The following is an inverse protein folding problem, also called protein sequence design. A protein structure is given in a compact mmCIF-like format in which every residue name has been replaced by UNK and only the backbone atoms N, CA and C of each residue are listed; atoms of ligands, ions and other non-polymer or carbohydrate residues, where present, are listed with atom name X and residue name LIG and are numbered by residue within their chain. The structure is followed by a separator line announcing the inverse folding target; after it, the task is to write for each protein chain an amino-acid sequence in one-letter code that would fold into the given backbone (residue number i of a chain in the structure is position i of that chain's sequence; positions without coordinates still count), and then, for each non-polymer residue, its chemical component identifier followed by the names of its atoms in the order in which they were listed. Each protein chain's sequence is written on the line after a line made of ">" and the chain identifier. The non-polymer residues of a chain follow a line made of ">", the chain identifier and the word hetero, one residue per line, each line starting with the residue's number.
data_IF_663423180521
#
_entry.id   IF_663423180521
#
_cell.length_a   1.000
_cell.length_b   1.000
_cell.length_c   1.000
_cell.angle_alpha   90.00
_cell.angle_beta   90.00
_cell.angle_gamma   90.00
#
_symmetry.space_group_name_H-M   'P 1'
#
loop_
_entity.id
_entity.type
_entity.pdbx_description
1 polymer ?
#
# COMPACT_ATOMS: atom_id res chain seq x y z
N UNK A 1 -10.61 -28.70 12.57
CA UNK A 1 -11.03 -28.75 11.53
C UNK A 1 -11.62 -27.68 11.06
N UNK A 2 -10.75 -26.05 12.02
CA UNK A 2 -11.57 -24.82 11.72
C UNK A 2 -11.91 -24.63 9.83
N UNK A 3 -12.64 -23.97 9.73
CA UNK A 3 -13.67 -23.42 8.97
C UNK A 3 -13.08 -22.33 8.42
N UNK A 4 -12.16 -22.07 7.59
CA UNK A 4 -11.68 -20.65 7.03
C UNK A 4 -12.90 -19.83 6.69
N UNK A 5 -13.32 -19.02 7.30
CA UNK A 5 -14.29 -18.15 6.85
C UNK A 5 -13.56 -17.24 5.83
N UNK A 6 -14.34 -17.26 4.84
CA UNK A 6 -14.42 -15.79 3.95
C UNK A 6 -15.08 -15.18 4.24
N UNK A 7 -14.11 -14.04 4.59
CA UNK A 7 -14.92 -12.61 5.39
C UNK A 7 -15.68 -11.83 4.37
N UNK A 8 -15.20 -12.10 2.70
CA UNK A 8 -15.34 -11.39 1.69
C UNK A 8 -17.09 -12.12 1.59
N UNK A 9 -17.81 -13.14 2.01
CA UNK A 9 -18.90 -13.43 1.14
C UNK A 9 -20.22 -12.72 2.39
N UNK A 10 -19.62 -11.96 3.76
CA UNK A 10 -19.92 -11.11 4.14
C UNK A 10 -20.16 -10.09 3.93
N UNK A 11 -18.87 -9.17 3.65
CA UNK A 11 -18.63 -7.95 3.10
C UNK A 11 -19.33 -7.35 1.96
N UNK A 12 -19.31 -8.50 1.10
CA UNK A 12 -20.10 -8.43 -0.48
C UNK A 12 -21.38 -9.11 -0.36
N UNK A 13 -22.18 -9.38 0.81
CA UNK A 13 -23.68 -9.62 0.80
C UNK A 13 -23.96 -8.18 1.25
N UNK A 14 -22.71 -7.45 2.62
CA UNK A 14 -23.85 -5.92 2.95
C UNK A 14 -23.84 -5.58 2.04
N UNK A 15 -22.71 -5.29 0.79
CA UNK A 15 -22.86 -4.13 -0.15
C UNK A 15 -23.28 -4.12 -1.53
N UNK A 16 -23.84 -6.16 -1.57
CA UNK A 16 -24.29 -6.09 -3.00
C UNK A 16 -25.44 -6.64 -2.73
N UNK A 17 -26.21 -6.81 -4.03
CA UNK A 17 -27.67 -7.63 -4.29
C UNK A 17 -27.02 -8.70 -4.97
N UNK A 18 -26.69 -10.00 -4.11
CA UNK A 18 -25.77 -10.72 -4.55
C UNK A 18 -26.94 -12.39 -5.46
N UNK A 19 -27.59 -12.17 -4.75
CA UNK A 19 -29.11 -13.32 -5.30
C UNK A 19 -29.69 -12.60 -6.51
N UNK A 20 -29.89 -11.40 -7.04
CA UNK A 20 -30.17 -11.02 -8.13
C UNK A 20 -28.76 -11.12 -9.40
N UNK A 21 -27.63 -11.01 -8.73
CA UNK A 21 -26.35 -11.21 -9.97
C UNK A 21 -26.13 -12.42 -9.87
N UNK A 22 -26.43 -13.59 -8.78
CA UNK A 22 -26.68 -14.81 -8.70
C UNK A 22 -27.16 -15.56 -10.12
N UNK A 23 -28.45 -15.20 -9.94
CA UNK A 23 -29.89 -15.17 -11.04
C UNK A 23 -29.41 -14.71 -12.38
N UNK A 24 -29.01 -13.50 -12.58
CA UNK A 24 -29.01 -13.11 -13.95
C UNK A 24 -27.56 -14.23 -14.48
N UNK A 25 -26.38 -14.46 -13.71
CA UNK A 25 -25.05 -14.60 -14.52
C UNK A 25 -25.31 -16.35 -14.69
N UNK A 26 -26.56 -17.24 -13.83
CA UNK A 26 -26.98 -18.56 -13.96
C UNK A 26 -27.75 -18.25 -15.35
N UNK A 27 -28.48 -17.42 -15.71
CA UNK A 27 -29.15 -17.16 -16.99
C UNK A 27 -27.73 -17.49 -18.08
N UNK A 28 -27.23 -16.94 -18.29
CA UNK A 28 -25.82 -16.97 -19.11
C UNK A 28 -24.64 -18.62 -18.98
N UNK A 29 -25.12 -18.88 -18.01
CA UNK A 29 -23.96 -19.90 -17.56
C UNK A 29 -25.06 -21.41 -18.06
N UNK A 30 -26.41 -21.35 -18.17
CA UNK A 30 -27.34 -22.21 -18.10
C UNK A 30 -27.45 -23.47 -16.94
N UNK A 31 -26.60 -23.06 -16.15
CA UNK A 31 -26.39 -24.02 -14.69
C UNK A 31 -26.25 -22.77 -13.38
N UNK A 32 -26.54 -23.05 -12.36
CA UNK A 32 -26.55 -22.42 -11.05
C UNK A 32 -24.60 -21.69 -11.07
N UNK A 33 -24.71 -21.09 -10.14
CA UNK A 33 -23.45 -20.35 -10.31
C UNK A 33 -22.51 -21.13 -8.95
N UNK A 34 -21.71 -21.98 -9.26
CA UNK A 34 -21.11 -23.27 -8.51
C UNK A 34 -20.18 -22.09 -6.91
N UNK A 35 -20.47 -22.95 -6.22
CA UNK A 35 -19.66 -22.04 -4.79
C UNK A 35 -18.63 -21.91 -4.87
N UNK A 36 -17.61 -22.10 -6.03
CA UNK A 36 -16.47 -21.57 -6.28
C UNK A 36 -16.15 -20.10 -6.80
N UNK A 37 -16.92 -20.47 -7.96
CA UNK A 37 -17.78 -19.35 -8.57
C UNK A 37 -18.08 -17.76 -7.43
N UNK A 38 -18.97 -18.22 -6.97
CA UNK A 38 -19.57 -17.35 -5.87
C UNK A 38 -18.71 -16.63 -4.63
N UNK A 39 -17.65 -17.62 -4.22
CA UNK A 39 -16.42 -16.84 -3.19
C UNK A 39 -15.39 -15.98 -4.59
N UNK A 40 -15.07 -16.57 -5.63
CA UNK A 40 -14.06 -15.78 -6.48
C UNK A 40 -15.11 -14.39 -6.88
N UNK A 41 -16.25 -14.31 -7.26
CA UNK A 41 -16.81 -12.88 -7.23
C UNK A 41 -17.37 -12.40 -6.45
N UNK A 42 -17.79 -12.58 -5.10
CA UNK A 42 -17.42 -11.66 -3.90
C UNK A 42 -16.44 -11.43 -3.80
N UNK A 43 -15.12 -11.79 -3.95
CA UNK A 43 -13.59 -11.35 -3.54
C UNK A 43 -13.12 -10.42 -4.77
N UNK A 44 -13.68 -10.73 -5.90
CA UNK A 44 -13.71 -9.44 -6.96
C UNK A 44 -14.74 -8.17 -6.73
N UNK A 45 -15.44 -8.39 -6.08
CA UNK A 45 -16.68 -7.43 -5.77
C UNK A 45 -16.03 -6.49 -4.56
N UNK A 46 -15.62 -7.15 -3.92
CA UNK A 46 -14.53 -6.76 -2.63
C UNK A 46 -13.35 -6.13 -3.25
N UNK A 47 -12.88 -6.04 -4.48
CA UNK A 47 -11.33 -5.22 -4.95
C UNK A 47 -10.10 -6.22 -4.63
N UNK A 48 -9.93 -7.51 -3.95
CA UNK A 48 -9.46 -8.73 -4.27
C UNK A 48 -9.26 -9.33 -5.41
N UNK A 49 -7.76 -9.23 -5.73
CA UNK A 49 -7.15 -9.21 -6.89
C UNK A 49 -6.83 -11.20 -6.56
N UNK A 50 -6.69 -11.41 -7.95
CA UNK A 50 -6.48 -12.98 -8.45
C UNK A 50 -5.43 -13.77 -7.57
N UNK A 51 -4.23 -13.62 -7.01
CA UNK A 51 -3.66 -13.54 -5.94
C UNK A 51 -3.78 -13.96 -4.53
N UNK A 52 -4.55 -12.37 -3.92
CA UNK A 52 -5.73 -13.14 -2.54
C UNK A 52 -6.67 -14.35 -3.06
N UNK A 53 -7.51 -14.44 -4.18
CA UNK A 53 -8.44 -15.25 -4.05
C UNK A 53 -7.43 -16.50 -4.12
N UNK A 54 -6.45 -16.73 -5.36
CA UNK A 54 -5.93 -18.06 -5.13
C UNK A 54 -5.47 -18.68 -3.42
N UNK A 55 -4.71 -18.07 -2.60
CA UNK A 55 -4.31 -17.81 -1.01
C UNK A 55 -5.46 -18.23 -0.68
N UNK A 56 -6.37 -17.82 -0.58
CA UNK A 56 -7.63 -17.90 0.36
C UNK A 56 -8.66 -19.19 0.26
N UNK A 57 -8.32 -19.54 -1.09
CA UNK A 57 -8.97 -20.97 -1.76
C UNK A 57 -7.72 -22.12 -1.87
N UNK A 58 -6.70 -21.87 -1.39
CA UNK A 58 -5.53 -22.93 -1.88
C UNK A 58 -5.42 -23.04 -2.62
N UNK A 59 -4.99 -22.41 -3.84
CA UNK A 59 -5.26 -22.87 -5.05
C UNK A 59 -3.86 -22.00 -5.65
N UNK A 60 -3.03 -22.64 -6.75
CA UNK A 60 -2.14 -21.87 -7.68
C UNK A 60 -3.23 -20.96 -8.14
N UNK A 61 -2.41 -20.01 -8.74
CA UNK A 61 -2.68 -18.49 -9.19
C UNK A 61 -3.17 -18.81 -10.97
N UNK A 62 -2.20 -20.00 -11.25
CA UNK A 62 -2.67 -20.14 -12.68
C UNK A 62 -3.89 -20.53 -12.89
N UNK A 63 -4.26 -21.25 -12.06
CA UNK A 63 -5.74 -22.56 -11.98
C UNK A 63 -6.75 -21.35 -11.92
N UNK A 64 -6.75 -20.34 -10.55
CA UNK A 64 -7.68 -19.66 -10.35
C UNK A 64 -8.29 -18.36 -11.69
N UNK A 65 -6.73 -17.87 -12.41
CA UNK A 65 -7.04 -17.57 -13.13
C UNK A 65 -7.71 -18.32 -14.75
N UNK A 66 -6.96 -19.47 -15.54
CA UNK A 66 -7.88 -19.91 -15.81
C UNK A 66 -9.53 -20.31 -15.78
N UNK A 67 -10.73 -20.69 -14.11
CA UNK A 67 -11.59 -21.06 -14.00
C UNK A 67 -11.92 -19.16 -14.17
N UNK A 68 -11.29 -18.57 -14.15
CA UNK A 68 -12.23 -16.93 -14.20
C UNK A 68 -12.00 -16.41 -15.62
N UNK A 69 -11.01 -17.02 -16.43
CA UNK A 69 -11.16 -16.50 -18.09
C UNK A 69 -11.70 -17.73 -18.81
N UNK A 70 -12.26 -18.87 -18.06
CA UNK A 70 -12.89 -19.93 -19.45
C UNK A 70 -14.54 -19.63 -18.69
N UNK A 71 -14.60 -19.59 -17.66
CA UNK A 71 -16.26 -19.75 -16.46
C UNK A 71 -16.44 -18.26 -16.27
N UNK A 72 -16.88 -17.94 -14.94
CA UNK A 72 -16.96 -16.78 -14.46
C UNK A 72 -16.81 -14.82 -15.35
N UNK A 73 -15.67 -15.01 -15.83
CA UNK A 73 -15.51 -13.67 -17.07
C UNK A 73 -16.39 -13.96 -18.14
N UNK A 74 -16.84 -15.23 -18.70
CA UNK A 74 -17.40 -15.10 -20.16
C UNK A 74 -19.50 -14.47 -19.84
N UNK A 75 -19.07 -15.19 -18.35
CA UNK A 75 -20.39 -14.56 -17.92
C UNK A 75 -20.94 -13.31 -17.79
N UNK A 76 -19.88 -12.77 -17.04
CA UNK A 76 -20.00 -11.31 -16.69
C UNK A 76 -20.04 -10.52 -18.28
N UNK A 77 -18.70 -10.99 -19.70
CA UNK A 77 -18.79 -10.13 -20.83
C UNK A 77 -20.26 -10.24 -21.26
N UNK A 78 -21.09 -11.62 -21.29
CA UNK A 78 -22.52 -11.61 -21.43
C UNK A 78 -23.67 -10.93 -20.98
N UNK A 79 -23.07 -10.65 -19.43
CA UNK A 79 -23.92 -9.96 -18.59
C UNK A 79 -23.63 -8.19 -18.65
N UNK A 80 -22.40 -7.93 -19.08
CA UNK A 80 -22.23 -6.75 -18.98
C UNK A 80 -22.11 -5.88 -20.43
N UNK A 81 -21.97 -6.71 -21.28
CA UNK A 81 -21.67 -6.32 -23.06
C UNK A 81 -20.13 -6.07 -23.02
N UNK A 82 -19.61 -6.04 -22.09
CA UNK A 82 -17.96 -5.80 -22.40
C UNK A 82 -17.15 -6.31 -22.55
N UNK A 83 -16.22 -6.55 -23.63
CA UNK A 83 -15.54 -7.89 -24.50
C UNK A 83 -13.98 -7.66 -23.12
N UNK A 84 -13.74 -7.26 -22.67
CA UNK A 84 -12.34 -7.30 -21.51
C UNK A 84 -13.10 -6.79 -20.31
N UNK A 85 -12.77 -8.37 -19.11
CA UNK A 85 -13.49 -8.17 -18.16
C UNK A 85 -12.17 -8.53 -17.32
N UNK A 86 -11.70 -7.44 -16.48
CA UNK A 86 -10.75 -7.38 -15.52
C UNK A 86 -11.28 -7.60 -14.13
N UNK A 87 -9.93 -8.22 -13.59
CA UNK A 87 -10.79 -8.41 -12.16
C UNK A 87 -11.06 -7.60 -11.06
N UNK A 88 -9.80 -5.85 -11.70
CA UNK A 88 -10.52 -4.88 -10.74
C UNK A 88 -11.47 -3.61 -11.47
N UNK A 89 -12.04 -4.31 -12.31
CA UNK A 89 -13.31 -3.49 -12.99
C UNK A 89 -14.32 -4.11 -13.18
N UNK A 90 -14.71 -5.70 -12.57
CA UNK A 90 -15.66 -6.15 -12.10
C UNK A 90 -16.63 -5.56 -11.11
N UNK A 91 -16.26 -4.96 -10.01
CA UNK A 91 -16.77 -4.22 -9.07
C UNK A 91 -17.95 -2.87 -10.14
N UNK A 92 -17.11 -2.04 -10.59
CA UNK A 92 -17.37 -1.09 -11.66
C UNK A 92 -18.62 -1.55 -12.29
N UNK A 93 -18.27 -2.41 -13.29
CA UNK A 93 -19.47 -2.68 -14.17
C UNK A 93 -20.33 -3.33 -13.62
N UNK A 94 -20.55 -3.92 -12.81
CA UNK A 94 -22.18 -4.42 -11.79
C UNK A 94 -22.43 -3.15 -10.61
N UNK A 95 -21.80 -2.17 -10.28
CA UNK A 95 -21.96 -1.07 -9.07
C UNK A 95 -23.68 -0.41 -9.73
N UNK A 96 -24.05 0.23 -10.84
CA UNK A 96 -25.14 0.29 -11.34
C UNK A 96 -26.02 -0.37 -10.93
N UNK A 97 -26.53 -1.83 -11.09
CA UNK A 97 -27.46 -2.50 -11.52
C UNK A 97 -27.59 -3.80 -10.11
N UNK A 98 -26.55 -3.73 -9.25
CA UNK A 98 -26.27 -4.71 -8.08
C UNK A 98 -25.93 -3.71 -6.69
N UNK A 99 -25.30 -2.78 -6.90
CA UNK A 99 -25.05 -2.08 -5.46
C UNK A 99 -26.68 -1.69 -4.75
N UNK A 100 -26.22 -1.99 -3.23
CA UNK A 100 -27.50 -1.75 -2.40
C UNK A 100 -27.63 -0.71 -2.30
N UNK A 101 -26.77 0.36 -2.35
CA UNK A 101 -27.13 1.86 -2.20
C UNK A 101 -26.96 2.98 -3.39
N UNK A 102 -27.48 3.55 -3.64
CA UNK A 102 -27.75 4.57 -5.03
C UNK A 102 -27.90 5.80 -4.87
N UNK A 103 -27.91 6.71 -3.46
CA UNK A 103 -28.12 7.79 -3.35
C UNK A 103 -27.11 8.64 -3.21
N UNK A 104 -26.12 8.53 -3.08
CA UNK A 104 -24.98 10.01 -2.72
C UNK A 104 -23.95 10.28 -4.20
N UNK A 105 -23.97 9.92 -5.24
CA UNK A 105 -22.75 10.50 -6.01
C UNK A 105 -23.69 10.92 -7.63
N UNK A 106 -24.26 11.96 -7.41
CA UNK A 106 -24.37 13.02 -8.49
C UNK A 106 -23.73 14.41 -8.63
N UNK A 107 -22.68 14.26 -7.96
CA UNK A 107 -22.35 15.82 -7.73
C UNK A 107 -20.79 15.99 -8.13
N UNK A 108 -20.15 15.00 -8.68
CA UNK A 108 -18.89 15.01 -9.12
C UNK A 108 -18.40 14.81 -10.13
N UNK A 109 -18.94 15.18 -11.44
CA UNK A 109 -18.46 14.80 -12.78
C UNK A 109 -17.53 15.32 -13.63
N UNK A 110 -16.73 16.29 -12.86
CA UNK A 110 -15.47 16.68 -13.28
C UNK A 110 -14.29 16.43 -13.04
N UNK A 111 -14.06 15.59 -11.80
CA UNK A 111 -12.99 15.21 -11.22
C UNK A 111 -12.49 13.79 -11.41
N UNK A 112 -13.58 13.09 -11.85
CA UNK A 112 -13.47 11.18 -11.87
C UNK A 112 -12.50 10.94 -13.60
N UNK A 113 -12.46 11.88 -14.56
CA UNK A 113 -12.23 11.52 -15.64
C UNK A 113 -10.93 12.03 -15.59
N UNK A 114 -9.89 12.15 -14.85
CA UNK A 114 -8.65 12.37 -14.49
C UNK A 114 -7.93 10.90 -13.37
N UNK A 115 -9.00 10.87 -12.53
CA UNK A 115 -8.19 9.72 -11.60
C UNK A 115 -8.72 8.40 -12.34
N UNK A 116 -9.55 8.22 -12.99
CA UNK A 116 -9.96 6.60 -14.13
C UNK A 116 -8.99 6.57 -15.01
N UNK A 117 -8.04 7.65 -15.64
CA UNK A 117 -6.84 7.12 -16.51
C UNK A 117 -5.71 6.86 -15.38
N UNK A 118 -5.51 7.39 -13.99
CA UNK A 118 -4.13 7.19 -13.60
C UNK A 118 -4.82 5.61 -13.33
N UNK A 119 -5.66 5.26 -12.36
CA UNK A 119 -5.75 4.21 -12.06
C UNK A 119 -6.48 2.65 -12.69
N UNK A 120 -6.18 2.99 -14.04
CA UNK A 120 -6.29 2.56 -14.76
C UNK A 120 -5.14 2.02 -15.45
N UNK A 121 -4.45 2.78 -15.37
CA UNK A 121 -2.72 2.76 -16.05
C UNK A 121 -2.00 2.09 -14.60
N UNK A 122 -2.28 2.13 -13.54
CA UNK A 122 -1.68 1.63 -11.98
C UNK A 122 -1.63 -0.02 -12.42
N UNK A 123 -3.15 -0.29 -12.69
CA UNK A 123 -3.39 -1.46 -12.29
C UNK A 123 -3.02 -2.16 -13.83
N UNK A 124 -2.67 -1.62 -14.63
CA UNK A 124 -2.45 -2.37 -16.04
C UNK A 124 -0.90 -2.85 -15.50
N UNK A 125 -0.21 -2.36 -14.83
CA UNK A 125 1.49 -2.32 -14.90
C UNK A 125 1.34 -3.45 -14.05
N UNK A 126 0.94 -3.18 -12.49
CA UNK A 126 1.01 -4.35 -11.72
C UNK A 126 0.24 -5.74 -11.97
N UNK A 127 -0.50 -5.75 -13.27
CA UNK A 127 -0.81 -7.21 -13.61
C UNK A 127 0.30 -7.38 -14.42
N UNK A 128 1.15 -6.64 -15.28
CA UNK A 128 2.24 -6.86 -16.61
C UNK A 128 3.32 -7.44 -15.48
N UNK A 129 3.81 -6.14 -14.46
CA UNK A 129 5.13 -6.70 -13.45
C UNK A 129 4.56 -8.12 -13.01
N UNK A 130 3.09 -8.68 -12.70
CA UNK A 130 2.86 -9.76 -11.77
C UNK A 130 3.26 -10.94 -12.86
N UNK A 131 2.62 -10.85 -14.15
CA UNK A 131 3.19 -11.51 -15.50
C UNK A 131 4.13 -12.02 -15.46
N UNK A 132 5.12 -11.20 -15.52
CA UNK A 132 6.08 -11.20 -16.07
C UNK A 132 6.90 -11.73 -14.62
N UNK A 133 6.60 -11.48 -13.61
CA UNK A 133 7.53 -11.90 -12.96
C UNK A 133 6.91 -13.87 -12.57
N UNK A 134 5.84 -14.20 -12.92
CA UNK A 134 5.21 -15.33 -12.98
C UNK A 134 5.86 -16.19 -13.84
N UNK A 135 5.92 -15.53 -14.61
CA UNK A 135 6.73 -16.14 -16.53
C UNK A 135 8.30 -16.35 -15.92
N UNK A 136 9.20 -15.59 -15.50
CA UNK A 136 10.98 -16.33 -14.70
C UNK A 136 10.57 -17.42 -13.63
N UNK A 137 9.81 -17.17 -13.00
CA UNK A 137 9.55 -18.22 -11.84
C UNK A 137 8.78 -19.87 -12.81
N UNK A 138 8.11 -20.09 -13.82
CA UNK A 138 8.20 -21.01 -14.27
C UNK A 138 9.68 -21.83 -14.91
N UNK A 139 10.00 -20.32 -15.11
CA UNK A 139 11.12 -20.95 -16.71
C UNK A 139 12.50 -21.47 -15.69
N UNK A 140 13.11 -22.84 -15.84
CA UNK A 140 14.49 -22.96 -15.50
C UNK A 140 15.43 -22.45 -16.05
N UNK A 141 15.69 -21.20 -16.10
CA UNK A 141 16.79 -20.87 -17.22
C UNK A 141 17.84 -20.47 -16.95
N UNK A 142 19.08 -20.53 -17.14
CA UNK A 142 20.47 -20.22 -16.90
C UNK A 142 20.87 -18.76 -17.07
N UNK A 143 21.01 -18.47 -16.17
CA UNK A 143 21.48 -16.66 -16.05
C UNK A 143 22.71 -16.65 -17.59
N UNK A 144 22.14 -15.94 -18.66
CA UNK A 144 22.81 -15.93 -19.55
C UNK A 144 23.26 -14.39 -20.08
N UNK A 145 24.33 -13.95 -19.47
CA UNK A 145 25.33 -12.63 -19.87
C UNK A 145 25.03 -12.30 -21.25
N UNK A 146 24.39 -10.95 -21.28
CA UNK A 146 25.20 -9.86 -22.41
C UNK A 146 23.98 -9.55 -23.40
N UNK A 147 22.85 -9.39 -22.47
CA UNK A 147 21.33 -8.40 -23.37
C UNK A 147 21.35 -7.74 -22.00
N UNK A 148 22.10 -6.97 -21.69
CA UNK A 148 21.15 -5.99 -20.32
C UNK A 148 21.37 -4.64 -20.51
N UNK A 149 20.37 -3.78 -21.34
CA UNK A 149 20.18 -2.41 -21.30
C UNK A 149 20.47 -2.20 -19.72
N UNK A 150 21.47 -0.85 -19.62
CA UNK A 150 21.98 -1.06 -17.94
C UNK A 150 21.13 -0.65 -16.96
N UNK A 151 20.58 -1.88 -16.09
CA UNK A 151 19.66 -1.35 -15.07
C UNK A 151 19.84 -0.15 -14.13
N UNK A 152 20.87 0.00 -13.93
CA UNK A 152 21.72 0.91 -12.92
C UNK A 152 21.45 1.93 -13.95
N UNK A 153 21.47 2.73 -15.37
CA UNK A 153 21.44 3.41 -15.64
C UNK A 153 19.97 4.03 -15.86
N UNK A 154 18.72 2.79 -15.81
CA UNK A 154 17.52 3.54 -15.63
C UNK A 154 17.14 3.77 -14.71
N UNK A 155 17.40 2.82 -13.58
CA UNK A 155 17.45 3.47 -12.01
C UNK A 155 17.45 4.73 -11.60
N UNK A 156 19.43 5.21 -11.57
CA UNK A 156 19.58 6.52 -11.75
C UNK A 156 19.04 7.83 -12.22
N UNK A 157 18.34 7.09 -13.67
CA UNK A 157 17.43 8.17 -14.44
C UNK A 157 16.10 8.23 -13.42
N UNK A 158 15.61 7.39 -13.26
CA UNK A 158 14.39 7.12 -12.41
C UNK A 158 14.63 8.49 -11.20
N UNK A 159 15.86 8.22 -10.44
CA UNK A 159 16.35 8.82 -9.61
C UNK A 159 16.60 10.21 -9.94
N UNK A 160 17.38 10.62 -10.84
CA UNK A 160 17.33 12.06 -10.97
C UNK A 160 15.91 12.25 -11.56
N UNK A 161 15.16 11.58 -12.18
CA UNK A 161 13.67 12.66 -12.38
C UNK A 161 12.92 12.47 -11.30
N UNK A 162 12.74 11.78 -10.20
CA UNK A 162 12.44 11.65 -8.71
C UNK A 162 13.09 13.18 -7.84
N UNK A 163 13.76 13.07 -8.08
CA UNK A 163 14.49 14.75 -7.38
C UNK A 163 14.40 16.26 -7.84
N UNK A 164 14.04 15.79 -9.72
CA UNK A 164 13.48 16.53 -10.23
C UNK A 164 11.90 17.06 -9.99
N UNK A 165 11.65 15.88 -9.05
CA UNK A 165 9.87 15.97 -9.03
C UNK A 165 9.03 15.58 -10.16
N UNK A 166 9.60 15.32 -11.20
CA UNK A 166 9.12 14.11 -11.98
C UNK A 166 8.61 12.79 -11.94
N UNK A 167 7.61 12.81 -10.98
CA UNK A 167 7.31 11.68 -10.35
C UNK A 167 6.97 10.43 -11.43
N UNK A 168 6.31 11.49 -12.61
CA UNK A 168 5.62 10.12 -13.52
C UNK A 168 6.69 9.89 -14.15
N UNK A 169 7.67 10.54 -14.75
CA UNK A 169 8.97 10.14 -15.45
C UNK A 169 9.82 9.05 -14.71
N UNK A 170 9.60 9.22 -13.34
CA UNK A 170 10.16 8.44 -12.60
C UNK A 170 9.71 7.00 -12.52
N UNK A 171 8.49 7.04 -12.03
CA UNK A 171 7.65 5.76 -12.12
C UNK A 171 7.68 5.12 -13.09
N UNK A 172 8.26 5.63 -14.73
CA UNK A 172 8.34 5.15 -15.87
C UNK A 172 9.10 4.47 -15.91
N UNK A 173 10.17 4.82 -15.65
CA UNK A 173 12.02 4.60 -15.24
C UNK A 173 11.96 3.36 -14.69
N UNK A 174 11.58 3.42 -13.62
CA UNK A 174 11.61 2.26 -12.30
C UNK A 174 10.89 1.04 -12.92
N UNK A 175 9.47 1.35 -13.57
CA UNK A 175 8.99 0.08 -13.94
C UNK A 175 9.70 -0.45 -15.04
N UNK A 176 10.15 0.19 -16.35
CA UNK A 176 11.45 -0.21 -17.24
C UNK A 176 12.77 -1.25 -16.94
N UNK A 177 12.81 -0.41 -15.34
CA UNK A 177 13.97 -1.40 -14.53
C UNK A 177 13.75 -2.44 -13.65
N UNK A 178 12.06 -2.77 -13.21
CA UNK A 178 11.84 -3.74 -13.14
C UNK A 178 11.37 -5.03 -14.04
N UNK A 179 11.16 -4.56 -14.93
CA UNK A 179 10.89 -5.61 -16.09
C UNK A 179 12.20 -6.66 -16.57
N UNK A 180 13.66 -5.26 -16.51
CA UNK A 180 14.94 -5.59 -16.86
C UNK A 180 15.32 -7.00 -15.75
N UNK A 181 15.43 -6.39 -14.56
CA UNK A 181 15.54 -6.73 -13.31
C UNK A 181 14.13 -7.09 -12.13
N UNK A 182 13.91 -8.52 -12.13
CA UNK A 182 12.20 -8.50 -11.76
C UNK A 182 12.76 -8.89 -10.28
N UNK A 183 13.92 -9.32 -10.02
CA UNK A 183 14.52 -9.42 -8.54
C UNK A 183 14.84 -8.37 -7.53
N UNK A 184 14.51 -7.32 -8.08
CA UNK A 184 15.19 -5.75 -7.32
C UNK A 184 14.09 -5.67 -6.43
N UNK A 185 13.44 -6.12 -5.79
CA UNK A 185 12.01 -5.58 -5.03
C UNK A 185 11.88 -4.42 -4.49
N UNK A 186 13.48 -3.62 -3.99
CA UNK A 186 13.59 -2.29 -3.80
C UNK A 186 13.24 -1.09 -4.25
N UNK A 187 13.20 -1.47 -5.96
CA UNK A 187 12.74 -0.47 -6.92
C UNK A 187 11.53 -0.71 -6.48
N UNK A 188 10.32 -1.27 -6.05
CA UNK A 188 9.40 -0.99 -5.78
C UNK A 188 8.92 -0.19 -4.94
N UNK A 189 9.90 0.05 -3.74
CA UNK A 189 9.40 1.09 -2.80
C UNK A 189 9.93 2.83 -3.85
N UNK A 190 10.75 2.42 -4.47
CA UNK A 190 10.93 3.63 -5.43
C UNK A 190 9.88 4.28 -5.79
N UNK A 191 8.85 3.07 -6.46
CA UNK A 191 7.82 3.46 -7.16
C UNK A 191 6.67 4.17 -5.88
N UNK A 192 6.79 3.35 -5.04
CA UNK A 192 5.77 3.59 -4.10
C UNK A 192 5.94 5.30 -3.20
N UNK A 193 7.05 5.53 -3.06
CA UNK A 193 7.40 6.57 -3.12
C UNK A 193 6.86 7.74 -3.98
N UNK A 194 7.12 7.03 -5.37
CA UNK A 194 6.26 8.55 -6.28
C UNK A 194 5.04 8.47 -6.26
N UNK A 195 4.91 7.33 -5.80
CA UNK A 195 2.98 7.45 -6.04
C UNK A 195 2.23 8.23 -4.65
N UNK A 196 3.24 7.81 -3.32
CA UNK A 196 2.98 8.58 -2.03
C UNK A 196 3.11 10.39 -2.57
N UNK A 197 4.16 10.99 -2.93
CA UNK A 197 4.13 12.24 -3.79
C UNK A 197 2.99 12.83 -4.60
N UNK A 198 2.67 11.61 -5.67
CA UNK A 198 1.65 11.90 -6.02
C UNK A 198 0.04 12.09 -5.19
N UNK A 199 0.24 11.87 -4.20
CA UNK A 199 -0.88 11.25 -3.15
C UNK A 199 -1.73 10.39 -3.69
N UNK A 200 -1.02 9.56 -4.50
CA UNK A 200 -1.63 7.96 -4.91
C UNK A 200 -1.10 6.95 -3.70
N UNK A 201 -2.50 7.31 -2.92
CA UNK A 201 -1.55 6.23 -1.42
C UNK A 201 -2.31 5.10 -1.18
N UNK A 202 -3.36 5.07 -2.21
CA UNK A 202 -3.70 3.37 -2.46
C UNK A 202 -2.82 2.70 -3.36
N UNK A 203 -2.12 3.20 -4.43
CA UNK A 203 -1.12 2.81 -5.21
C UNK A 203 0.13 2.43 -4.35
N UNK A 204 0.32 3.20 -3.75
CA UNK A 204 1.75 3.32 -2.71
C UNK A 204 1.64 1.90 -1.98
N UNK A 205 0.44 1.82 -1.24
CA UNK A 205 0.38 0.92 0.14
C UNK A 205 0.16 -0.46 -1.19
N UNK A 206 0.22 -1.29 -2.20
CA UNK A 206 -0.58 -1.55 -2.91
C UNK A 206 1.26 -2.43 -3.40
N UNK A 207 2.02 -1.11 -4.01
CA UNK A 207 3.71 -1.84 -3.70
C UNK A 207 4.28 -2.00 -2.53
N UNK A 208 3.85 -1.00 -1.39
CA UNK A 208 4.87 -1.65 0.16
C UNK A 208 4.28 -3.34 0.19
N UNK A 209 3.05 -3.38 0.13
CA UNK A 209 2.31 -4.84 0.48
C UNK A 209 3.33 -6.08 -0.88
N UNK A 210 3.25 -5.75 -1.52
CA UNK A 210 3.55 -6.47 -2.46
C UNK A 210 5.03 -6.67 -1.82
N UNK A 211 6.17 -6.16 -1.60
CA UNK A 211 7.21 -6.28 -1.29
C UNK A 211 7.28 -6.86 0.42
N UNK A 212 6.45 -6.48 0.93
CA UNK A 212 6.56 -7.29 2.15
C UNK A 212 6.09 -9.20 1.95
N UNK A 213 5.18 -9.32 0.98
CA UNK A 213 4.46 -10.33 0.62
C UNK A 213 5.64 -11.38 0.26
N UNK A 214 6.67 -10.74 -0.16
CA UNK A 214 7.60 -11.52 -1.15
C UNK A 214 9.08 -11.66 -0.48
N UNK A 215 10.18 -12.51 -0.66
CA UNK A 215 11.19 -12.55 -0.18
C UNK A 215 12.43 -11.60 -0.33
N UNK A 216 12.11 -10.17 0.42
CA UNK A 216 12.82 -9.54 0.07
C UNK A 216 13.70 -9.13 1.65
N UNK A 217 15.07 -8.74 1.50
CA UNK A 217 15.82 -8.20 2.48
C UNK A 217 15.28 -7.52 3.45
N UNK A 218 15.51 -7.46 4.45
CA UNK A 218 15.05 -6.81 5.23
C UNK A 218 15.13 -5.30 5.42
N UNK A 219 16.68 -5.00 4.70
CA UNK A 219 16.37 -3.32 4.85
C UNK A 219 15.60 -3.27 3.48
N UNK A 220 14.97 -3.76 2.97
CA UNK A 220 13.94 -3.17 1.54
C UNK A 220 12.53 -3.29 2.41
N UNK A 221 12.52 -4.32 3.31
CA UNK A 221 11.09 -4.11 3.70
C UNK A 221 11.36 -3.16 4.96
N UNK A 222 11.75 -2.75 5.16
CA UNK A 222 11.59 -1.56 6.40
C UNK A 222 11.59 -0.41 6.07
N UNK A 223 12.40 -0.21 4.82
CA UNK A 223 11.47 1.11 3.80
C UNK A 223 10.26 0.97 3.49
N UNK A 224 9.70 -0.46 3.13
CA UNK A 224 8.22 -0.80 3.46
C UNK A 224 7.57 -0.18 4.39
N UNK A 225 7.87 -0.62 5.66
CA UNK A 225 7.02 -0.68 6.63
C UNK A 225 7.17 1.26 7.01
N UNK A 226 8.26 1.50 6.72
CA UNK A 226 8.62 2.92 6.84
C UNK A 226 7.52 4.38 5.78
N UNK A 227 7.34 3.67 5.12
CA UNK A 227 6.70 4.21 3.73
C UNK A 227 5.04 4.43 4.41
N UNK A 228 4.77 3.00 4.62
CA UNK A 228 3.45 2.38 4.91
C UNK A 228 2.77 3.34 6.19
N UNK A 229 3.69 3.43 7.13
CA UNK A 229 3.51 4.04 8.46
C UNK A 229 3.57 5.53 8.42
N UNK A 230 4.10 6.25 7.26
CA UNK A 230 4.04 7.79 6.75
C UNK A 230 2.42 7.94 6.05
N UNK A 231 2.31 7.31 5.05
CA UNK A 231 1.11 6.77 4.55
C UNK A 231 -0.24 7.05 5.75
N UNK A 232 -0.08 6.14 6.31
CA UNK A 232 -1.38 6.12 7.53
C UNK A 232 -1.52 6.91 8.41
N UNK A 233 0.20 8.06 8.77
CA UNK A 233 -0.10 9.05 9.30
C UNK A 233 -0.70 10.55 8.54
N UNK A 234 -0.60 10.71 7.30
CA UNK A 234 -1.41 11.37 6.63
C UNK A 234 -3.07 11.13 6.22
N UNK A 235 -3.15 9.84 6.38
CA UNK A 235 -4.50 9.42 6.65
C UNK A 235 -4.85 9.67 7.61
N UNK A 236 -4.19 9.40 8.81
CA UNK A 236 -4.72 10.00 10.19
C UNK A 236 -4.90 11.45 10.06
N UNK A 237 -4.19 12.59 9.76
CA UNK A 237 -4.28 13.51 9.78
C UNK A 237 -5.38 14.27 8.99
N UNK A 238 -6.13 13.71 7.57
CA UNK A 238 -6.80 13.98 7.29
C UNK A 238 -8.32 13.74 7.55
N UNK A 239 -8.49 12.83 8.26
CA UNK A 239 -9.71 11.99 8.64
C UNK A 239 -9.91 11.64 10.23
N UNK A 240 -8.72 12.62 11.00
CA UNK A 240 -8.56 12.15 12.28
C UNK A 240 -9.58 11.23 12.61
N UNK A 241 -8.49 9.97 12.13
CA UNK A 241 -9.06 8.26 12.82
C UNK A 241 -8.02 7.53 13.60
N UNK A 242 -8.87 7.14 15.33
CA UNK A 242 -7.33 6.67 15.79
C UNK A 242 -7.10 5.27 14.96
N UNK A 243 -7.97 4.60 14.42
CA UNK A 243 -7.47 3.78 13.46
C UNK A 243 -6.23 3.87 12.56
N UNK A 244 -5.94 4.41 12.14
CA UNK A 244 -4.81 5.14 11.25
C UNK A 244 -3.82 5.32 11.68
N UNK A 245 -4.19 5.85 12.87
CA UNK A 245 -2.67 6.51 14.09
C UNK A 245 -2.08 5.51 14.65
N UNK A 246 -3.34 4.20 14.59
CA UNK A 246 -2.62 2.46 15.51
C UNK A 246 -1.92 1.99 14.16
N UNK A 247 -2.28 2.01 13.07
CA UNK A 247 -1.91 1.89 11.76
C UNK A 247 -0.34 2.33 11.47
N UNK A 248 -0.09 3.75 11.86
CA UNK A 248 0.82 4.08 11.45
C UNK A 248 1.62 3.43 12.57
N UNK A 249 1.54 3.71 14.28
CA UNK A 249 2.21 3.23 15.23
C UNK A 249 3.02 1.60 14.85
N UNK A 250 1.45 0.57 14.61
CA UNK A 250 2.62 -0.37 13.96
C UNK A 250 3.79 -0.25 12.82
N UNK A 251 3.28 0.14 11.88
CA UNK A 251 4.28 0.06 11.16
C UNK A 251 5.38 0.24 11.29
N UNK A 252 5.66 1.87 11.62
CA UNK A 252 7.03 2.29 12.24
C UNK A 252 7.63 1.62 13.00
N UNK A 253 6.70 0.71 13.93
CA UNK A 253 7.68 -0.40 15.16
C UNK A 253 7.99 -1.34 14.10
N UNK A 254 7.36 -2.01 13.30
CA UNK A 254 7.77 -2.96 12.02
C UNK A 254 9.17 -2.39 11.81
N UNK A 255 8.93 -1.28 10.97
CA UNK A 255 10.58 -1.03 10.43
C UNK A 255 11.74 -0.64 11.45
N UNK A 256 11.44 -0.33 13.43
CA UNK A 256 12.55 -0.24 13.62
C UNK A 256 13.01 -1.99 14.06
N UNK A 257 11.76 -2.77 14.72
CA UNK A 257 12.18 -4.15 14.73
C UNK A 257 13.14 -4.64 13.40
N UNK A 258 12.90 -4.70 12.24
CA UNK A 258 13.80 -5.05 11.19
C UNK A 258 14.71 -4.42 10.54
N UNK A 259 14.95 -3.31 11.29
CA UNK A 259 16.48 -2.40 11.03
C UNK A 259 17.71 -3.15 11.56
N UNK A 260 18.54 -3.40 10.42
CA UNK A 260 20.02 -4.11 10.88
C UNK A 260 20.81 -3.16 12.24
N UNK A 261 20.19 -1.88 12.49
CA UNK A 261 20.62 -0.51 13.30
C UNK A 261 19.44 -0.06 14.19
N UNK A 262 19.74 0.34 14.98
CA UNK A 262 18.69 1.33 15.59
C UNK A 262 18.36 2.69 15.06
N UNK A 263 17.41 2.40 14.19
CA UNK A 263 16.63 3.30 13.08
C UNK A 263 15.93 4.31 13.89
N UNK A 264 16.60 5.43 13.92
CA UNK A 264 15.52 6.77 15.10
C UNK A 264 14.51 7.25 14.32
N UNK A 265 14.32 7.23 13.05
CA UNK A 265 13.54 7.73 11.99
C UNK A 265 12.45 7.54 12.19
N UNK A 266 12.21 6.03 12.20
CA UNK A 266 10.31 5.58 12.31
C UNK A 266 10.00 5.97 14.43
N UNK A 267 10.96 6.01 15.04
CA UNK A 267 10.92 6.00 16.47
C UNK A 267 10.72 7.52 16.39
N UNK A 268 11.28 8.51 15.77
CA UNK A 268 10.67 9.99 15.63
C UNK A 268 9.23 10.04 15.12
N UNK A 269 9.21 9.53 14.39
CA UNK A 269 7.60 9.45 13.21
C UNK A 269 6.90 9.29 14.67
N UNK A 270 6.85 8.28 15.40
CA UNK A 270 5.86 7.80 15.93
C UNK A 270 5.68 8.89 17.45
N UNK A 271 6.67 9.88 18.41
CA UNK A 271 6.52 11.38 18.64
C UNK A 271 5.68 12.29 18.02
N UNK A 272 6.00 12.30 16.77
CA UNK A 272 5.61 13.58 16.17
C UNK A 272 4.30 13.23 15.63
N UNK A 273 3.41 11.84 15.28
CA UNK A 273 2.10 11.55 15.33
C UNK A 273 1.46 11.78 16.41
N UNK A 274 1.78 11.36 17.36
CA UNK A 274 1.27 11.20 18.79
C UNK A 274 1.43 12.55 19.35
N UNK A 275 2.83 13.64 19.23
CA UNK A 275 1.83 15.10 19.32
C UNK A 275 1.18 15.61 18.76
N UNK A 276 1.34 15.58 17.43
CA UNK A 276 0.01 16.14 16.51
C UNK A 276 -1.20 15.81 17.12
N UNK A 277 -1.49 14.54 17.19
CA UNK A 277 -2.45 14.02 18.04
C UNK A 277 -3.20 15.08 19.26
N UNK A 278 -2.03 14.75 20.05
CA UNK A 278 -2.18 15.39 21.55
C UNK A 278 -3.08 16.77 21.50
N UNK A 279 -2.66 17.61 20.72
CA UNK A 279 -3.16 19.08 20.75
C UNK A 279 -4.84 19.00 20.45
N UNK A 280 -5.10 18.08 19.65
CA UNK A 280 -6.84 18.07 19.34
C UNK A 280 -6.96 16.71 20.69
N UNK A 281 -6.57 16.15 20.80
CA UNK A 281 -6.76 14.80 21.89
C UNK A 281 -5.87 14.82 22.81
N UNK A 282 -6.15 14.95 24.09
CA UNK A 282 -5.69 15.31 25.02
C UNK A 282 -4.91 13.79 25.69
N UNK A 283 -6.20 12.80 25.53
CA UNK A 283 -5.46 11.29 25.97
C UNK A 283 -4.54 10.52 25.40
N UNK A 284 -3.59 11.57 24.05
CA UNK A 284 -2.55 11.06 23.56
C UNK A 284 -1.26 11.08 24.11
N UNK A 285 -1.44 12.49 25.36
CA UNK A 285 -0.10 12.94 26.14
C UNK A 285 0.41 11.35 26.53
N UNK A 286 0.07 11.03 27.32
CA UNK A 286 0.59 9.87 27.77
C UNK A 286 1.42 8.86 26.95
N UNK A 287 0.52 8.55 25.61
CA UNK A 287 1.21 7.91 24.64
C UNK A 287 2.71 8.59 24.12
N UNK A 288 2.56 9.97 23.74
CA UNK A 288 3.18 10.78 23.43
C UNK A 288 4.98 10.72 24.28
N UNK A 289 4.58 10.96 25.57
CA UNK A 289 5.42 10.83 26.64
C UNK A 289 6.11 9.79 26.24
N UNK A 290 5.26 8.36 26.64
CA UNK A 290 6.18 6.84 25.99
C UNK A 290 6.86 6.90 25.18
N UNK A 291 6.21 7.35 23.65
CA UNK A 291 6.73 7.01 22.53
C UNK A 291 8.98 8.15 22.66
N UNK A 292 8.57 8.95 23.31
CA UNK A 292 9.27 10.29 23.22
C UNK A 292 10.66 9.74 24.37
N UNK A 293 10.61 8.92 25.21
CA UNK A 293 11.07 8.07 26.06
C UNK A 293 11.67 6.95 25.53
N UNK A 294 11.05 6.26 24.84
CA UNK A 294 11.72 5.04 23.39
C UNK A 294 12.16 6.10 22.77
N UNK A 295 12.12 7.07 22.10
CA UNK A 295 12.50 7.34 20.94
C UNK A 295 14.44 7.90 21.85
N UNK A 296 14.57 8.31 22.97
CA UNK A 296 15.51 9.18 23.99
C UNK A 296 16.61 7.93 23.85
N UNK A 297 15.67 6.72 24.17
CA UNK A 297 16.28 5.30 24.66
C UNK A 297 16.91 4.64 23.18
N UNK A 298 16.25 5.34 22.15
CA UNK A 298 17.09 4.57 20.87
C UNK A 298 18.29 5.36 20.16
N UNK A 299 18.22 6.62 20.52
CA UNK A 299 18.73 8.00 19.86
C UNK A 299 20.07 7.56 21.11
N UNK A 300 19.94 7.05 22.11
CA UNK A 300 21.05 7.41 23.47
C UNK A 300 22.19 5.96 22.75
N UNK A 301 21.95 5.13 21.83
CA UNK A 301 22.80 4.00 21.89
C UNK A 301 23.74 4.28 20.63
N UNK A 302 25.13 3.83 20.57
CA UNK A 302 26.13 3.79 20.14
C UNK A 302 26.11 3.36 18.52
N UNK A 303 25.15 2.28 18.14
CA UNK A 303 24.57 1.86 17.04
C UNK A 303 23.60 2.46 16.52
N UNK A 304 22.78 3.21 17.16
CA UNK A 304 21.52 4.37 16.77
C UNK A 304 22.30 5.21 14.85
N UNK A 305 21.16 5.28 14.14
CA UNK A 305 21.81 6.65 12.97
C UNK A 305 21.43 7.80 13.47
N UNK A 306 21.41 8.23 14.83
CA UNK A 306 21.20 9.28 15.17
C UNK A 306 21.79 10.68 14.80
N UNK A 307 23.12 10.53 15.11
CA UNK A 307 24.21 11.26 14.04
C UNK A 307 23.52 11.86 13.05
N UNK A 308 23.46 10.99 11.97
CA UNK A 308 23.05 11.10 10.89
C UNK A 308 21.63 12.16 10.38
N UNK A 309 20.50 12.09 11.21
CA UNK A 309 19.04 12.81 11.35
C UNK A 309 19.14 13.81 12.29
N UNK A 310 20.27 13.56 13.01
CA UNK A 310 19.83 14.70 14.58
C UNK A 310 19.42 16.28 14.04
N UNK A 311 20.05 16.95 12.97
CA UNK A 311 19.60 17.96 12.64
C UNK A 311 18.31 17.95 12.20
N UNK A 312 17.62 17.07 11.09
CA UNK A 312 16.20 17.35 10.62
C UNK A 312 15.35 16.80 11.41
N UNK A 313 15.27 16.03 12.80
CA UNK A 313 14.78 15.41 14.10
C UNK A 313 14.87 16.88 15.09
N UNK A 314 16.05 18.05 15.19
CA UNK A 314 15.84 18.84 16.31
C UNK A 314 15.10 20.01 15.18
N UNK A 315 15.68 20.47 14.28
CA UNK A 315 14.81 21.22 13.50
C UNK A 315 12.78 21.09 13.30
N UNK A 316 12.75 19.28 13.17
CA UNK A 316 11.41 19.38 13.55
C UNK A 316 10.84 19.31 14.67
N UNK A 317 11.70 19.10 15.83
CA UNK A 317 11.41 19.66 17.26
C UNK A 317 10.55 20.57 17.51
N UNK A 318 11.55 21.47 17.36
CA UNK A 318 11.68 23.04 17.58
C UNK A 318 10.02 23.86 16.68
N UNK A 319 9.93 23.02 15.37
CA UNK A 319 8.25 23.39 14.87
C UNK A 319 7.46 22.87 15.84
N UNK A 320 7.63 21.85 16.27
CA UNK A 320 6.62 21.49 17.36
C UNK A 320 6.22 21.99 18.37
N UNK A 321 7.39 22.95 19.23
CA UNK A 321 6.92 23.77 20.41
C UNK A 321 6.25 24.73 20.14
N UNK A 322 5.08 24.39 20.35
CA UNK A 322 4.20 25.66 20.05
C UNK A 322 2.84 25.48 21.51
N UNK A 323 2.24 26.76 21.42
CA UNK A 323 1.29 26.93 22.19
C UNK A 323 0.32 25.87 22.76
N UNK A 324 0.43 24.66 23.44
CA UNK A 324 -0.74 23.70 23.49
C UNK A 324 0.00 22.42 23.90
N UNK A 325 1.09 22.53 23.95
CA UNK A 325 1.84 21.03 24.89
C UNK A 325 1.94 21.11 25.88
N UNK A 326 1.67 20.02 26.43
CA UNK A 326 2.11 19.84 28.24
C UNK A 326 3.27 20.55 28.63
N UNK A 327 3.80 20.53 29.70
CA UNK A 327 4.97 21.67 30.18
C UNK A 327 6.22 20.55 29.88
N UNK A 328 5.99 19.46 30.78
CA UNK A 328 6.85 18.04 30.29
C UNK A 328 7.59 18.42 28.53
N UNK A 329 6.73 17.95 28.03
CA UNK A 329 6.91 17.45 26.57
C UNK A 329 7.65 18.77 26.10
N UNK A 330 7.21 20.21 26.18
CA UNK A 330 7.71 21.07 25.67
C UNK A 330 9.30 21.52 26.19
N UNK A 331 10.00 21.23 27.55
CA UNK A 331 10.80 20.91 28.47
C UNK A 331 11.81 19.91 27.37
N UNK A 332 10.96 18.55 27.51
CA UNK A 332 11.86 17.84 26.67
C UNK A 332 11.99 18.17 24.95
N UNK A 333 11.82 18.86 24.65
CA UNK A 333 11.51 19.01 22.86
C UNK A 333 13.03 20.30 23.50
N UNK A 334 12.34 21.21 24.29
CA UNK A 334 13.52 22.39 24.88
C UNK A 334 15.03 21.83 24.63
N UNK A 335 14.94 20.60 25.25
CA UNK A 335 16.42 19.94 25.91
C UNK A 335 16.72 19.26 24.82
N UNK A 336 15.95 18.57 24.14
CA UNK A 336 16.73 18.28 22.58
C UNK A 336 17.55 19.02 21.88
N UNK A 337 17.16 20.18 21.74
CA UNK A 337 17.69 21.32 20.92
C UNK A 337 18.88 22.24 21.84
N UNK A 338 18.93 22.11 23.09
CA UNK A 338 19.56 22.47 24.02
C UNK A 338 20.83 22.31 24.00
N UNK A 339 21.02 20.45 24.14
CA UNK A 339 22.03 19.88 24.04
C UNK A 339 23.28 20.44 23.13
N UNK A 340 22.92 20.58 22.28
CA UNK A 340 24.39 21.09 21.05
C UNK A 340 24.25 23.03 20.50
N UNK A 341 23.69 23.47 21.47
CA UNK A 341 24.41 24.82 21.12
C UNK A 341 25.77 24.94 22.00
N UNK A 342 26.00 23.84 21.93
CA UNK A 342 27.60 23.73 22.74
C UNK A 342 28.40 22.54 22.18
N UNK A 343 28.85 22.51 21.10
CA UNK A 343 29.70 21.73 19.92
C UNK A 343 29.82 22.77 18.52
#
# INVERSE_FOLDING_TARGET
>A
MTSIDFPELSEAANNWNLDNLYDDLAVYKSLPISDFEKKCLCALLCRRNISYIALRLKWAVGSVRTELCRGLYQYLKALTSVEKIVWNNVPDLLEVRYRKNKSLLLNQDINLTVELESEYKVTSIVATIENEMLRRLDADVPESKDILLNVQVVIDYGDYKYQTNDYVAAIKSYKEAVVLDISCLGILNKIASCYYQLHLYDEAQIMCNFVLAYPATDEVKVDSYNLLGVICQELASQDYKDLYVQSAIYFFKQAIINSRGLNVIPAWNIVELLLAFSRNEPSYIPRAKLAFYDFKKIASQTNSNFQAYRESIIKEAVSLSDNGLDEWLLQQLNDLSEIFAIQ
#
